data_IF_760771778602
#
_entry.id   IF_760771778602
#
_cell.length_a   1.000
_cell.length_b   1.000
_cell.length_c   1.000
_cell.angle_alpha   90.00
_cell.angle_beta   90.00
_cell.angle_gamma   90.00
#
_symmetry.space_group_name_H-M   'P 1'
#
loop_
_entity.id
_entity.type
_entity.pdbx_description
1 polymer ?
#
# COMPACT_ATOMS: atom_id res chain seq x y z
N UNK A 1 -21.35 29.29 11.91
CA UNK A 1 -20.00 29.32 11.83
C UNK A 1 -19.50 29.72 13.39
N UNK A 2 -18.39 29.22 13.95
CA UNK A 2 -17.65 30.14 14.95
C UNK A 2 -16.67 30.42 14.75
N UNK A 3 -16.35 31.74 15.40
CA UNK A 3 -15.35 32.77 14.98
C UNK A 3 -14.22 33.17 15.90
N UNK A 4 -12.78 32.98 15.81
CA UNK A 4 -11.99 33.17 16.70
C UNK A 4 -11.36 34.17 15.81
N UNK A 5 -11.07 35.07 17.16
CA UNK A 5 -9.59 36.29 16.52
C UNK A 5 -8.45 36.28 17.20
N UNK A 6 -7.63 36.06 16.26
CA UNK A 6 -6.30 36.32 16.27
C UNK A 6 -5.46 37.39 16.40
N UNK A 7 -4.98 38.40 17.14
CA UNK A 7 -4.05 39.55 17.07
C UNK A 7 -2.97 39.67 16.83
N UNK A 8 -2.74 40.23 15.56
CA UNK A 8 -1.86 40.76 15.36
C UNK A 8 -0.70 40.99 16.24
N UNK A 9 0.53 40.23 16.38
CA UNK A 9 1.58 41.52 16.71
C UNK A 9 2.79 42.39 15.90
N UNK A 10 2.56 43.31 16.97
CA UNK A 10 3.32 44.76 15.86
C UNK A 10 3.19 44.73 14.28
N UNK A 11 2.03 45.55 13.83
CA UNK A 11 2.11 45.87 12.55
C UNK A 11 1.56 44.55 11.41
N UNK A 12 0.91 43.56 12.52
CA UNK A 12 0.67 42.82 11.26
C UNK A 12 -1.17 42.69 11.75
N UNK A 13 -1.85 42.72 11.05
CA UNK A 13 -3.09 42.69 10.55
C UNK A 13 -3.82 41.76 11.31
N UNK A 14 -5.03 41.91 12.18
CA UNK A 14 -5.53 40.74 12.95
C UNK A 14 -6.35 39.51 11.74
N UNK A 15 -6.18 38.44 12.11
CA UNK A 15 -6.64 37.36 11.45
C UNK A 15 -7.78 36.61 12.28
N UNK A 16 -9.22 36.58 11.04
CA UNK A 16 -10.37 35.91 11.88
C UNK A 16 -10.02 34.77 11.14
N UNK A 17 -10.24 33.12 12.17
CA UNK A 17 -10.34 31.79 11.73
C UNK A 17 -11.60 31.87 11.67
N UNK A 18 -12.72 31.14 10.92
CA UNK A 18 -13.95 30.74 10.88
C UNK A 18 -13.96 29.09 10.96
N UNK A 19 -14.74 28.78 11.70
CA UNK A 19 -14.67 27.18 11.94
C UNK A 19 -16.53 27.12 11.75
N UNK A 20 -16.20 26.13 10.72
CA UNK A 20 -17.47 25.66 10.13
C UNK A 20 -17.80 24.28 10.00
N UNK A 21 -18.93 23.43 10.68
CA UNK A 21 -19.30 22.05 10.62
C UNK A 21 -20.39 22.42 10.09
N UNK A 22 -20.50 21.72 8.48
CA UNK A 22 -22.16 21.71 8.17
C UNK A 22 -21.91 20.04 7.88
N UNK A 23 -23.29 19.88 8.82
CA UNK A 23 -23.79 18.45 8.71
C UNK A 23 -24.49 17.47 6.98
N UNK A 24 -24.47 16.96 6.79
CA UNK A 24 -24.77 15.75 5.38
C UNK A 24 -25.61 16.41 5.02
N UNK A 25 -26.66 16.42 5.60
CA UNK A 25 -28.26 16.81 5.51
C UNK A 25 -28.72 17.82 5.79
N UNK A 26 -27.75 19.11 5.71
CA UNK A 26 -28.49 20.56 5.83
C UNK A 26 -29.14 20.92 5.20
N UNK A 27 -30.02 21.78 5.70
CA UNK A 27 -30.98 22.67 4.41
C UNK A 27 -30.35 23.77 4.13
N UNK A 28 -31.00 24.20 3.23
CA UNK A 28 -30.37 24.68 2.19
C UNK A 28 -30.23 26.51 2.98
N UNK A 29 -31.74 26.59 3.49
CA UNK A 29 -31.79 28.06 4.15
C UNK A 29 -30.67 28.09 4.74
N UNK A 30 -29.95 26.92 5.53
CA UNK A 30 -29.05 27.42 7.03
C UNK A 30 -27.84 27.61 6.42
N UNK A 31 -27.75 27.26 4.77
CA UNK A 31 -26.18 27.21 4.16
C UNK A 31 -26.67 29.08 3.80
N UNK A 32 -26.93 29.41 3.01
CA UNK A 32 -27.79 30.72 2.74
C UNK A 32 -27.34 31.64 3.79
N UNK A 33 -28.05 31.58 4.69
CA UNK A 33 -27.42 31.89 5.79
C UNK A 33 -25.66 32.34 6.17
N UNK A 34 -25.30 31.09 6.10
CA UNK A 34 -23.58 30.78 6.06
C UNK A 34 -23.17 31.49 5.53
N UNK A 35 -23.54 31.61 3.78
CA UNK A 35 -22.45 32.19 2.70
C UNK A 35 -22.70 33.86 3.13
N UNK A 36 -24.07 34.18 3.32
CA UNK A 36 -24.06 35.91 3.97
C UNK A 36 -23.26 35.87 4.67
N UNK A 37 -22.84 35.56 5.77
CA UNK A 37 -21.90 35.86 6.80
C UNK A 37 -20.92 35.69 6.36
N UNK A 38 -19.88 34.42 5.27
CA UNK A 38 -18.91 34.90 5.14
C UNK A 38 -18.74 35.71 4.14
N UNK A 39 -19.52 36.25 3.18
CA UNK A 39 -19.40 37.13 2.21
C UNK A 39 -18.95 38.66 3.36
N UNK A 40 -19.84 38.92 4.45
CA UNK A 40 -19.89 40.18 4.74
C UNK A 40 -18.60 39.68 6.09
N UNK A 41 -18.12 38.71 6.29
CA UNK A 41 -16.30 38.64 7.19
C UNK A 41 -15.28 39.03 5.93
N UNK A 42 -15.50 38.39 4.29
CA UNK A 42 -14.16 38.14 3.58
C UNK A 42 -14.03 40.00 3.13
N UNK A 43 -15.34 40.87 3.08
CA UNK A 43 -14.69 41.85 2.68
C UNK A 43 -14.23 42.97 3.98
N UNK A 44 -14.54 42.22 5.01
CA UNK A 44 -14.07 43.48 6.05
C UNK A 44 -12.57 42.98 6.84
N UNK A 45 -12.24 41.56 6.85
CA UNK A 45 -11.12 40.72 7.63
C UNK A 45 -10.37 40.15 6.84
N UNK A 46 -8.95 39.69 7.02
CA UNK A 46 -8.22 38.49 6.41
C UNK A 46 -9.06 37.50 7.10
N UNK A 47 -9.88 36.63 6.44
CA UNK A 47 -10.46 35.46 6.72
C UNK A 47 -9.84 34.16 6.68
N UNK A 48 -9.36 33.55 7.36
CA UNK A 48 -9.41 32.04 7.04
C UNK A 48 -10.36 31.16 7.67
N UNK A 49 -10.82 30.15 6.92
CA UNK A 49 -12.22 29.43 6.73
C UNK A 49 -11.48 28.06 7.12
N UNK A 50 -12.07 27.28 7.83
CA UNK A 50 -11.82 26.54 8.37
C UNK A 50 -12.81 24.72 8.59
N UNK A 51 -13.06 23.94 8.32
CA UNK A 51 -13.76 22.76 8.87
C UNK A 51 -14.17 21.88 7.53
N UNK A 52 -15.63 21.14 8.33
CA UNK A 52 -16.17 20.25 7.16
C UNK A 52 -17.38 20.49 7.04
N UNK A 53 -16.91 20.36 5.51
CA UNK A 53 -18.34 20.96 4.77
C UNK A 53 -19.24 19.82 4.20
N UNK A 54 -19.23 18.87 4.56
CA UNK A 54 -19.49 17.67 4.01
C UNK A 54 -20.54 17.68 2.73
N UNK A 55 -19.55 18.09 1.45
CA UNK A 55 -19.88 18.32 0.17
C UNK A 55 -19.03 17.45 -0.17
N UNK A 56 -19.31 15.71 -0.59
CA UNK A 56 -18.82 14.86 -1.44
C UNK A 56 -18.41 14.69 -2.59
N UNK A 57 -19.39 16.02 -3.35
CA UNK A 57 -19.14 15.38 -5.02
C UNK A 57 -18.35 16.87 -4.92
N UNK A 58 -17.62 17.65 -4.87
CA UNK A 58 -16.76 18.74 -4.52
C UNK A 58 -15.67 17.55 -5.04
N UNK A 59 -15.43 18.30 -6.05
CA UNK A 59 -13.85 18.04 -6.84
C UNK A 59 -12.78 19.37 -6.63
N UNK A 60 -12.15 19.32 -5.12
CA UNK A 60 -11.17 20.49 -5.00
C UNK A 60 -9.82 20.99 -6.36
N UNK A 61 -9.42 19.48 -6.32
CA UNK A 61 -8.16 20.07 -7.75
C UNK A 61 -8.96 20.93 -8.35
N UNK A 62 -9.91 20.60 -9.38
CA UNK A 62 -10.44 21.52 -10.72
C UNK A 62 -11.25 22.68 -9.96
N UNK A 63 -11.96 22.61 -8.15
CA UNK A 63 -12.80 23.62 -8.48
C UNK A 63 -14.54 23.65 -8.83
N UNK A 64 -14.63 21.99 -9.03
CA UNK A 64 -16.17 21.77 -9.80
C UNK A 64 -17.05 21.02 -8.73
N UNK A 65 -18.51 21.08 -8.91
CA UNK A 65 -19.09 19.97 -8.28
C UNK A 65 -20.20 19.77 -9.27
N UNK A 66 -20.86 18.12 -8.77
CA UNK A 66 -21.91 17.86 -9.79
C UNK A 66 -23.12 18.27 -9.53
N UNK A 67 -23.63 18.45 -8.15
CA UNK A 67 -24.96 18.75 -7.01
C UNK A 67 -24.84 20.83 -7.38
N UNK A 68 -25.84 20.73 -7.50
CA UNK A 68 -26.44 22.54 -7.50
C UNK A 68 -25.83 22.87 -5.67
N UNK A 69 -25.99 22.20 -5.20
CA UNK A 69 -25.75 22.93 -3.11
C UNK A 69 -24.42 22.98 -3.54
N UNK A 70 -23.72 22.11 -3.84
CA UNK A 70 -22.32 22.02 -4.04
C UNK A 70 -21.21 23.08 -4.60
N UNK A 71 -21.90 23.19 -5.86
CA UNK A 71 -21.59 24.33 -6.46
C UNK A 71 -21.87 26.11 -5.93
N UNK A 72 -23.03 25.95 -5.54
CA UNK A 72 -23.25 27.25 -4.52
C UNK A 72 -21.61 27.37 -3.80
N UNK A 73 -21.32 26.37 -3.02
CA UNK A 73 -20.71 27.16 -1.81
C UNK A 73 -19.02 27.37 -3.21
N UNK A 74 -18.67 26.53 -4.12
CA UNK A 74 -17.55 27.33 -5.03
C UNK A 74 -18.02 28.35 -5.41
N UNK A 75 -18.93 28.71 -5.76
CA UNK A 75 -19.28 30.02 -5.90
C UNK A 75 -19.46 30.98 -5.04
N UNK A 76 -19.39 30.94 -3.71
CA UNK A 76 -19.83 31.50 -2.75
C UNK A 76 -17.79 31.98 -2.29
N UNK A 77 -17.00 31.07 -2.36
CA UNK A 77 -15.66 31.12 -2.25
C UNK A 77 -15.30 31.81 -3.07
N UNK A 78 -15.90 31.38 -4.60
CA UNK A 78 -15.05 32.29 -5.33
C UNK A 78 -15.39 33.87 -5.90
N UNK A 79 -16.83 34.16 -5.21
CA UNK A 79 -17.37 35.88 -5.11
C UNK A 79 -16.85 36.43 -4.30
N UNK A 80 -16.30 35.63 -3.08
CA UNK A 80 -15.60 36.45 -2.13
C UNK A 80 -13.99 36.35 -2.23
N UNK A 81 -13.53 36.06 -3.23
CA UNK A 81 -12.06 35.72 -3.37
C UNK A 81 -11.40 34.92 -2.51
N UNK A 82 -11.56 34.36 -1.96
CA UNK A 82 -11.32 32.71 -1.04
C UNK A 82 -10.30 32.11 -1.68
N UNK A 83 -9.16 31.99 -1.75
CA UNK A 83 -8.14 30.78 -2.12
C UNK A 83 -8.18 29.53 -1.49
N UNK A 84 -8.51 28.52 -1.53
CA UNK A 84 -7.84 27.29 -1.05
C UNK A 84 -6.32 27.07 -1.30
N UNK A 85 -6.03 27.09 -0.01
CA UNK A 85 -5.02 26.64 0.77
C UNK A 85 -4.58 25.33 0.85
N UNK A 86 -5.07 24.75 0.27
CA UNK A 86 -4.55 23.18 0.16
C UNK A 86 -3.45 23.10 -0.83
N UNK A 87 -1.69 22.88 -0.32
CA UNK A 87 -0.40 22.53 -0.92
C UNK A 87 -0.43 21.14 -0.81
N UNK A 88 -1.09 20.77 -1.78
CA UNK A 88 -0.97 19.03 -2.25
C UNK A 88 -1.40 18.41 -2.95
N UNK A 89 -0.71 17.39 -3.79
CA UNK A 89 -1.61 16.55 -4.30
C UNK A 89 -2.39 15.71 -3.43
N UNK A 90 -3.77 16.06 -3.13
CA UNK A 90 -4.69 14.71 -2.26
C UNK A 90 -5.27 14.15 -2.64
N UNK A 91 -4.95 12.84 -2.43
CA UNK A 91 -5.21 11.82 -3.30
C UNK A 91 -6.16 11.06 -2.77
N UNK A 92 -7.42 11.27 -3.63
CA UNK A 92 -8.86 10.57 -2.50
C UNK A 92 -9.07 9.09 -3.28
N UNK A 93 -9.10 8.58 -4.81
CA UNK A 93 -9.42 7.46 -4.76
C UNK A 93 -8.45 6.41 -4.03
N UNK A 94 -8.81 5.20 -4.04
CA UNK A 94 -7.98 3.86 -3.34
C UNK A 94 -7.00 3.90 -5.24
N UNK A 95 -7.18 4.00 -6.58
CA UNK A 95 -6.29 3.24 -7.17
C UNK A 95 -5.14 4.23 -6.97
N UNK A 96 -5.67 5.88 -7.22
CA UNK A 96 -4.20 6.24 -7.02
C UNK A 96 -3.72 6.76 -5.68
N UNK A 97 -4.18 6.09 -4.68
CA UNK A 97 -3.45 5.74 -3.41
C UNK A 97 -2.88 5.00 -3.26
N UNK A 98 -2.89 3.64 -4.11
CA UNK A 98 -2.24 2.36 -4.03
C UNK A 98 -0.99 2.53 -4.94
N UNK A 99 -1.07 3.75 -6.08
CA UNK A 99 0.20 3.83 -7.10
C UNK A 99 1.19 4.98 -6.44
N UNK A 100 -0.01 5.66 -5.28
CA UNK A 100 1.33 7.01 -4.70
C UNK A 100 2.28 5.99 -3.93
N UNK A 101 1.38 5.10 -2.97
CA UNK A 101 2.45 3.76 -2.24
C UNK A 101 3.15 2.85 -2.64
N UNK A 102 2.46 2.56 -3.96
CA UNK A 102 3.44 1.65 -5.22
C UNK A 102 5.14 2.06 -5.29
N UNK A 103 4.29 3.86 -5.86
CA UNK A 103 5.80 4.50 -6.25
C UNK A 103 6.85 4.62 -5.05
N UNK A 104 5.84 4.83 -3.77
CA UNK A 104 6.78 5.12 -2.46
C UNK A 104 8.03 4.03 -2.26
N UNK A 105 7.27 2.50 -2.53
CA UNK A 105 8.09 1.99 -1.82
C UNK A 105 9.04 1.02 -2.53
N UNK A 106 8.40 1.29 -4.42
CA UNK A 106 9.69 0.81 -5.56
C UNK A 106 10.85 2.30 -5.43
N UNK A 107 10.77 3.51 -5.15
CA UNK A 107 11.91 4.32 -4.85
C UNK A 107 12.74 3.96 -3.58
N UNK A 108 12.13 3.89 -2.69
CA UNK A 108 13.01 3.18 -1.19
C UNK A 108 13.44 1.84 -1.75
N UNK A 109 13.16 1.20 -2.06
CA UNK A 109 14.12 -0.33 -2.98
C UNK A 109 15.25 0.26 -3.94
N UNK A 110 16.18 0.48 -3.28
CA UNK A 110 17.92 0.85 -3.98
C UNK A 110 17.75 -0.28 -5.15
N UNK A 111 17.68 0.43 -6.40
CA UNK A 111 17.90 -0.39 -7.55
C UNK A 111 19.33 -0.17 -7.90
N UNK A 112 19.68 -0.96 -7.17
CA UNK A 112 21.73 -1.14 -6.99
C UNK A 112 21.56 -2.45 -6.39
N UNK A 113 22.22 -3.80 -7.01
CA UNK A 113 23.05 -3.95 -7.73
C UNK A 113 22.62 -4.72 -9.29
N UNK A 114 22.29 -4.26 -10.54
CA UNK A 114 22.67 -4.77 -11.77
C UNK A 114 24.17 -5.66 -11.10
N UNK A 115 24.27 -7.30 -10.94
CA UNK A 115 25.45 -7.72 -10.70
C UNK A 115 25.83 -7.67 -12.27
N UNK A 116 26.57 -6.96 -12.42
CA UNK A 116 27.13 -6.61 -14.02
C UNK A 116 27.85 -8.72 -14.29
N UNK A 117 26.80 -9.44 -14.67
CA UNK A 117 27.52 -10.71 -15.53
C UNK A 117 27.76 -10.30 -16.89
N UNK A 118 29.04 -9.58 -16.85
CA UNK A 118 30.19 -9.43 -17.50
C UNK A 118 30.77 -10.60 -17.42
N UNK A 119 30.74 -11.82 -17.32
CA UNK A 119 31.26 -13.13 -17.62
C UNK A 119 30.44 -13.76 -18.92
N UNK A 120 31.42 -13.58 -19.98
CA UNK A 120 31.16 -14.24 -20.92
C UNK A 120 30.87 -15.35 -21.38
N UNK A 121 30.16 -15.82 -21.98
CA UNK A 121 30.21 -17.54 -21.77
C UNK A 121 31.22 -18.18 -22.34
N UNK A 122 32.44 -18.48 -21.19
CA UNK A 122 33.86 -19.12 -21.13
C UNK A 122 33.49 -20.73 -21.77
N UNK A 123 33.13 -21.32 -22.73
CA UNK A 123 33.16 -22.90 -22.78
C UNK A 123 34.07 -23.45 -21.80
N UNK A 124 33.00 -23.86 -20.40
CA UNK A 124 34.24 -24.91 -20.08
C UNK A 124 33.82 -26.17 -20.17
N UNK A 125 34.49 -27.22 -20.69
CA UNK A 125 34.07 -28.52 -21.38
C UNK A 125 33.60 -29.72 -20.13
N UNK A 126 33.16 -30.74 -20.44
CA UNK A 126 33.24 -31.68 -19.83
C UNK A 126 33.96 -31.79 -18.59
N UNK A 127 33.20 -31.60 -17.79
CA UNK A 127 34.01 -32.34 -16.19
C UNK A 127 33.20 -32.55 -15.44
N UNK A 128 32.82 -34.19 -15.90
CA UNK A 128 32.00 -35.41 -15.08
C UNK A 128 33.03 -35.35 -13.55
N UNK A 129 32.36 -34.28 -12.63
CA UNK A 129 32.87 -34.15 -11.72
C UNK A 129 32.02 -33.45 -10.56
N UNK A 130 31.36 -35.00 -9.78
CA UNK A 130 31.02 -34.69 -8.45
C UNK A 130 29.24 -33.99 -8.57
N UNK A 131 28.53 -34.93 -8.74
CA UNK A 131 26.70 -34.57 -8.75
C UNK A 131 26.66 -33.79 -7.59
N UNK A 132 26.25 -32.65 -7.32
CA UNK A 132 25.56 -32.25 -6.24
C UNK A 132 25.53 -33.34 -5.13
N UNK A 133 25.80 -33.85 -3.87
CA UNK A 133 25.39 -34.33 -2.76
C UNK A 133 24.05 -33.55 -2.56
N UNK A 134 23.21 -33.72 -3.17
CA UNK A 134 21.63 -33.07 -3.62
C UNK A 134 20.95 -33.03 -2.28
N UNK A 135 20.40 -31.66 -2.35
CA UNK A 135 19.13 -31.59 -1.05
C UNK A 135 18.12 -32.72 -1.73
N UNK A 136 17.71 -33.74 -0.75
CA UNK A 136 16.53 -34.78 -1.14
C UNK A 136 15.53 -34.23 -0.16
N UNK A 137 14.72 -33.79 -1.15
CA UNK A 137 13.34 -33.01 -1.22
C UNK A 137 12.34 -34.54 -0.80
N UNK A 138 11.55 -34.77 0.37
CA UNK A 138 11.00 -35.86 0.97
C UNK A 138 9.52 -35.50 1.11
N UNK A 139 8.68 -36.22 0.56
CA UNK A 139 7.01 -36.04 0.97
C UNK A 139 6.67 -35.87 1.93
N UNK A 140 7.34 -36.77 2.72
CA UNK A 140 6.89 -36.62 4.57
C UNK A 140 7.32 -35.57 5.18
N UNK A 141 7.84 -34.38 4.56
CA UNK A 141 8.50 -33.07 5.44
C UNK A 141 7.66 -32.22 4.77
N UNK A 142 6.98 -32.37 3.39
CA UNK A 142 6.45 -31.21 2.83
C UNK A 142 5.15 -31.56 3.60
N UNK A 143 4.88 -32.56 3.78
CA UNK A 143 3.25 -33.35 4.05
C UNK A 143 3.17 -32.30 5.54
N UNK A 144 4.15 -32.64 6.52
CA UNK A 144 4.18 -32.32 8.03
C UNK A 144 4.25 -30.91 7.78
N UNK A 145 4.94 -30.07 7.17
CA UNK A 145 4.48 -28.24 6.63
C UNK A 145 3.61 -27.99 6.11
N UNK A 146 2.82 -29.15 5.30
CA UNK A 146 1.22 -28.56 4.72
C UNK A 146 0.28 -28.72 6.20
N UNK A 147 0.57 -29.73 6.98
CA UNK A 147 -0.04 -29.75 8.38
C UNK A 147 0.11 -28.82 8.93
N UNK A 148 0.96 -28.20 9.14
CA UNK A 148 0.98 -27.08 9.54
C UNK A 148 0.75 -25.83 9.54
N UNK A 149 0.28 -26.01 8.48
CA UNK A 149 -0.16 -24.15 8.19
C UNK A 149 -1.22 -23.44 8.47
N UNK A 150 -1.37 -22.39 9.35
CA UNK A 150 -1.87 -21.77 9.80
C UNK A 150 -3.40 -21.65 8.67
N UNK A 151 -4.71 -22.15 9.17
CA UNK A 151 -5.41 -22.36 7.54
C UNK A 151 -5.89 -20.57 8.19
N UNK A 152 -5.66 -19.60 8.87
CA UNK A 152 -6.83 -18.67 8.71
C UNK A 152 -5.41 -17.64 8.00
N UNK A 153 -4.24 -17.53 7.35
CA UNK A 153 -3.32 -17.34 6.51
C UNK A 153 -3.79 -16.31 5.38
N UNK A 154 -3.63 -15.44 5.07
CA UNK A 154 -4.17 -14.40 3.69
C UNK A 154 -3.75 -15.78 2.55
N UNK A 155 -4.57 -16.22 1.36
CA UNK A 155 -4.07 -16.72 -0.05
C UNK A 155 -3.14 -15.71 -0.63
N UNK A 156 -1.84 -16.31 -1.81
CA UNK A 156 -1.39 -15.58 -2.25
C UNK A 156 -2.06 -15.06 -3.61
N UNK A 157 -1.32 -14.79 -5.02
CA UNK A 157 -1.79 -14.79 -6.24
C UNK A 157 -2.56 -15.86 -6.87
N UNK A 158 -1.83 -16.86 -6.61
CA UNK A 158 -2.08 -17.89 -7.01
C UNK A 158 -3.20 -18.39 -6.36
N UNK A 159 -4.62 -18.07 -5.87
CA UNK A 159 -5.59 -18.36 -5.78
C UNK A 159 -5.84 -19.39 -4.18
N UNK A 160 -4.38 -19.87 -3.91
CA UNK A 160 -4.44 -21.29 -3.10
C UNK A 160 -4.67 -20.78 -1.68
N UNK A 161 -6.03 -21.14 -1.12
CA UNK A 161 -5.81 -21.13 0.35
C UNK A 161 -5.32 -21.75 1.63
N UNK A 162 -4.49 -21.75 2.52
CA UNK A 162 -3.88 -22.45 3.00
C UNK A 162 -4.50 -23.56 4.04
N UNK A 163 -6.01 -23.34 4.07
CA UNK A 163 -6.97 -24.68 4.31
C UNK A 163 -7.41 -25.36 3.33
N UNK A 164 -7.05 -25.36 2.00
CA UNK A 164 -7.08 -26.36 1.20
C UNK A 164 -5.85 -26.79 1.17
N UNK A 165 -4.83 -26.44 1.16
CA UNK A 165 -3.68 -27.04 1.41
C UNK A 165 -3.26 -27.76 2.30
N UNK A 166 -3.84 -27.82 3.51
CA UNK A 166 -3.93 -28.33 4.46
C UNK A 166 -5.09 -29.48 4.60
N UNK A 167 -6.09 -29.64 4.16
CA UNK A 167 -7.29 -30.22 4.14
C UNK A 167 -6.75 -31.73 2.51
N UNK A 168 -5.82 -30.74 1.88
CA UNK A 168 -5.27 -31.82 0.91
C UNK A 168 -3.45 -32.12 1.04
N UNK A 169 -3.06 -32.06 2.46
CA UNK A 169 -1.89 -32.58 2.68
C UNK A 169 -1.05 -34.15 2.46
N UNK A 170 -2.48 -34.95 2.57
CA UNK A 170 -1.82 -36.02 2.27
C UNK A 170 -1.98 -36.03 0.77
N UNK A 171 -2.00 -36.01 -0.20
CA UNK A 171 -1.97 -35.79 -1.71
C UNK A 171 -1.23 -34.86 -2.17
N UNK A 172 -1.03 -33.50 -1.85
CA UNK A 172 -0.44 -32.82 -2.19
C UNK A 172 1.50 -32.70 -2.11
N UNK A 173 1.72 -33.25 -1.34
CA UNK A 173 3.44 -33.80 -0.92
C UNK A 173 4.27 -34.38 -2.41
N UNK A 174 3.51 -34.97 -3.02
CA UNK A 174 4.13 -35.87 -4.31
C UNK A 174 3.92 -35.16 -5.51
N UNK A 175 3.27 -34.14 -5.73
CA UNK A 175 3.20 -33.44 -7.13
C UNK A 175 4.00 -32.65 -6.49
N UNK A 176 4.12 -31.81 -5.61
CA UNK A 176 5.06 -30.62 -5.17
C UNK A 176 6.50 -31.05 -4.65
N UNK A 177 6.56 -32.71 -4.23
CA UNK A 177 8.40 -32.68 -4.73
C UNK A 177 8.83 -33.03 -6.08
N UNK A 178 8.05 -33.12 -6.98
CA UNK A 178 8.26 -32.98 -8.55
C UNK A 178 8.77 -32.05 -8.67
N UNK A 179 8.11 -31.03 -8.31
CA UNK A 179 7.96 -29.20 -8.56
C UNK A 179 9.19 -29.02 -7.63
N UNK A 180 9.32 -28.88 -6.74
CA UNK A 180 10.77 -28.16 -5.98
C UNK A 180 11.81 -29.32 -6.78
N UNK A 181 12.02 -30.34 -6.31
CA UNK A 181 13.21 -30.86 -7.10
C UNK A 181 13.36 -30.76 -8.77
N UNK A 182 12.38 -30.65 -9.68
CA UNK A 182 12.66 -29.56 -10.73
C UNK A 182 12.83 -28.28 -10.28
N UNK A 183 12.62 -27.40 -9.30
CA UNK A 183 12.78 -25.88 -9.84
C UNK A 183 14.07 -26.00 -8.69
N UNK A 184 14.72 -26.82 -8.03
CA UNK A 184 16.12 -26.97 -7.84
C UNK A 184 16.84 -27.69 -8.55
N UNK A 185 16.41 -28.08 -9.50
CA UNK A 185 17.84 -28.28 -11.01
C UNK A 185 17.48 -27.50 -11.45
N UNK A 186 16.88 -26.93 -11.90
CA UNK A 186 16.83 -25.93 -13.21
C UNK A 186 17.21 -24.51 -12.63
N UNK A 187 17.10 -23.97 -11.27
CA UNK A 187 17.16 -22.85 -10.48
C UNK A 187 16.01 -21.84 -11.35
N UNK A 188 14.87 -22.33 -11.76
CA UNK A 188 13.54 -21.61 -11.98
C UNK A 188 12.64 -22.10 -11.35
N UNK A 189 11.67 -21.41 -10.52
CA UNK A 189 10.01 -21.56 -10.23
C UNK A 189 8.81 -21.05 -10.89
N UNK A 190 7.87 -21.73 -10.59
CA UNK A 190 6.56 -21.21 -11.34
C UNK A 190 6.68 -19.43 -11.26
N UNK A 191 6.26 -19.14 -11.99
CA UNK A 191 5.91 -17.63 -12.38
C UNK A 191 4.96 -16.86 -11.19
N UNK A 192 3.81 -17.62 -10.23
CA UNK A 192 3.09 -17.28 -9.74
C UNK A 192 3.79 -17.47 -8.38
N UNK A 193 4.82 -17.82 -8.05
CA UNK A 193 5.22 -17.88 -6.98
C UNK A 193 6.41 -16.65 -6.72
N UNK A 194 6.92 -16.17 -8.18
CA UNK A 194 7.84 -15.02 -8.20
C UNK A 194 7.31 -13.70 -7.99
N UNK A 195 5.93 -14.08 -8.33
CA UNK A 195 4.71 -12.44 -8.10
C UNK A 195 4.08 -12.86 -6.84
N UNK A 196 4.10 -11.49 -5.84
CA UNK A 196 3.27 -11.30 -4.93
C UNK A 196 2.17 -10.27 -4.46
N UNK A 197 1.05 -9.75 -4.11
CA UNK A 197 0.44 -8.74 -3.87
C UNK A 197 0.92 -8.30 -2.57
N UNK A 198 1.00 -6.54 -2.91
CA UNK A 198 2.24 -5.97 -1.94
C UNK A 198 1.15 -5.20 -1.24
N UNK A 199 0.74 -5.09 0.23
CA UNK A 199 -0.35 -5.05 1.35
C UNK A 199 0.52 -4.20 2.08
N UNK A 200 0.24 -2.36 2.06
CA UNK A 200 0.93 -1.73 2.74
C UNK A 200 0.31 -1.87 4.52
N UNK A 201 1.29 -2.06 5.20
CA UNK A 201 0.61 -1.92 6.29
C UNK A 201 1.38 -0.78 7.25
N UNK A 202 0.45 0.15 7.83
CA UNK A 202 0.65 1.26 8.51
C UNK A 202 1.61 1.02 9.97
N UNK A 203 2.27 1.85 9.69
CA UNK A 203 3.50 1.94 10.77
C UNK A 203 2.47 2.71 12.04
N UNK A 204 3.17 4.27 11.42
CA UNK A 204 2.98 4.82 12.75
C UNK A 204 3.34 6.49 12.31
N UNK A 205 2.95 7.21 12.30
CA UNK A 205 3.21 9.11 12.12
C UNK A 205 1.95 9.21 11.54
N UNK A 206 1.97 10.07 10.22
CA UNK A 206 0.80 10.93 9.69
C UNK A 206 0.12 9.60 8.71
N UNK A 207 -1.12 9.31 8.30
CA UNK A 207 -1.44 7.73 7.52
C UNK A 207 -1.21 8.41 6.24
N UNK A 208 -1.26 9.92 5.81
CA UNK A 208 -1.02 10.45 4.50
C UNK A 208 0.20 10.02 4.00
N UNK A 209 1.00 10.38 4.72
CA UNK A 209 2.60 10.33 4.53
C UNK A 209 2.81 8.81 4.14
N UNK A 210 3.13 8.41 2.80
CA UNK A 210 3.38 6.67 2.74
C UNK A 210 4.73 6.62 2.98
N UNK A 211 5.75 6.79 3.55
CA UNK A 211 6.81 6.48 4.30
C UNK A 211 6.32 6.08 5.58
N UNK A 212 5.19 5.91 6.02
CA UNK A 212 4.91 6.13 7.53
C UNK A 212 4.20 4.32 7.12
N UNK A 213 4.27 3.42 5.94
CA UNK A 213 3.72 2.08 5.81
C UNK A 213 4.78 1.53 5.47
N UNK A 214 4.80 0.10 5.94
CA UNK A 214 5.52 -1.41 5.32
C UNK A 214 4.74 -2.23 4.15
N UNK A 215 5.76 -1.95 2.74
CA UNK A 215 5.17 -2.99 1.86
C UNK A 215 5.26 -4.55 2.48
N UNK A 216 4.26 -5.26 2.68
CA UNK A 216 4.00 -6.85 3.12
C UNK A 216 3.78 -7.29 2.11
N UNK A 217 4.34 -8.31 1.19
CA UNK A 217 4.38 -9.08 0.06
C UNK A 217 3.71 -10.33 0.33
N UNK A 218 2.29 -10.53 0.06
CA UNK A 218 1.22 -11.78 -0.15
C UNK A 218 2.07 -12.76 -0.94
N UNK A 219 3.21 -13.92 -0.50
CA UNK A 219 3.67 -15.00 -1.75
C UNK A 219 2.85 -15.67 -1.66
N UNK A 220 3.05 -16.94 -2.72
CA UNK A 220 2.49 -18.12 -2.77
C UNK A 220 2.68 -18.93 -1.50
N UNK A 221 1.88 -19.79 -1.05
CA UNK A 221 2.12 -20.63 -0.04
C UNK A 221 2.73 -21.63 -0.38
N UNK A 222 3.11 -22.19 -1.39
CA UNK A 222 3.64 -23.57 -2.16
C UNK A 222 4.91 -23.43 -2.34
N UNK A 223 5.44 -21.50 -2.77
CA UNK A 223 6.54 -20.99 -2.79
C UNK A 223 7.46 -20.96 -1.39
N UNK A 224 6.48 -20.58 -0.40
CA UNK A 224 7.12 -20.58 1.21
C UNK A 224 7.13 -22.07 1.54
N UNK A 225 6.25 -22.94 1.64
CA UNK A 225 6.64 -24.39 1.88
C UNK A 225 8.08 -24.42 1.29
N UNK A 226 8.25 -24.25 0.04
CA UNK A 226 9.48 -24.88 -0.38
C UNK A 226 10.77 -23.61 -0.08
N UNK A 227 10.64 -22.52 0.28
CA UNK A 227 11.86 -21.74 0.91
C UNK A 227 11.80 -22.53 2.17
N UNK A 228 10.82 -23.27 2.78
CA UNK A 228 11.02 -23.74 4.51
C UNK A 228 12.07 -25.10 4.38
N UNK A 229 11.59 -25.88 3.09
CA UNK A 229 12.41 -26.97 2.91
C UNK A 229 14.02 -26.95 2.45
N UNK A 230 14.25 -25.38 1.78
CA UNK A 230 15.87 -25.60 1.45
C UNK A 230 16.32 -25.38 2.66
N UNK A 231 15.58 -24.29 3.28
CA UNK A 231 15.95 -23.62 4.66
C UNK A 231 16.42 -24.68 5.96
N UNK A 232 15.66 -25.33 5.96
CA UNK A 232 15.70 -26.75 6.73
C UNK A 232 17.09 -27.40 6.68
N UNK A 233 17.07 -27.67 4.88
CA UNK A 233 18.72 -28.50 4.52
C UNK A 233 19.73 -27.32 4.46
N UNK A 234 19.30 -26.61 4.00
CA UNK A 234 20.77 -25.58 4.83
C UNK A 234 21.24 -25.80 5.67
N UNK A 235 20.40 -25.54 7.18
CA UNK A 235 20.43 -25.17 8.23
C UNK A 235 21.03 -26.61 9.18
N UNK A 236 20.46 -27.75 8.41
CA UNK A 236 20.96 -28.77 8.66
C UNK A 236 22.32 -29.31 8.36
N UNK A 237 22.51 -28.59 7.26
CA UNK A 237 24.11 -28.87 7.11
C UNK A 237 25.37 -28.19 7.29
N UNK A 238 24.69 -26.61 8.22
CA UNK A 238 25.51 -25.36 9.01
C UNK A 238 25.80 -26.28 10.16
N UNK A 239 24.49 -26.63 10.39
CA UNK A 239 24.50 -27.07 12.52
C UNK A 239 25.17 -28.63 11.92
N UNK A 240 25.76 -29.39 11.09
CA UNK A 240 26.32 -30.84 11.17
C UNK A 240 27.96 -30.28 11.16
N UNK A 241 28.24 -29.18 10.56
CA UNK A 241 30.19 -28.92 10.80
C UNK A 241 30.23 -27.77 11.51
N UNK A 242 29.36 -27.31 12.47
CA UNK A 242 29.83 -27.05 14.16
C UNK A 242 29.58 -27.86 14.98
#
# INVERSE_FOLDING_TARGET
MTLARIKGKANKADIMVGVYYRPPNQDVEIDEIFYQQLAELSQSLTLVLVGDFNFPDISWEYNTAEREQSRRLLECVEDNFLTQLVKGNIVTKDEEKAEVLNAYFASVFSSGTSCSLDSQPHELGDREGKQNEGITIKEEEISDLLHRLDAHKSMGLDGLQPRVLKELADVLPKPLSIIYMKSWLTGEVPIDWRVANVTPIYKKGKKEDPGNYRPVSLTSIPGKVMEQVILSAITSHITWKL
#
